data_IF_421475725282
#
_entry.id   IF_421475725282
#
_cell.length_a   1.000
_cell.length_b   1.000
_cell.length_c   1.000
_cell.angle_alpha   90.00
_cell.angle_beta   90.00
_cell.angle_gamma   90.00
#
_symmetry.space_group_name_H-M   'P 1'
#
loop_
_entity.id
_entity.type
_entity.pdbx_description
1 polymer ?
#
# COMPACT_ATOMS: atom_id res chain seq x y z
N UNK A 1 -5.00 25.62 -19.37
CA UNK A 1 -5.91 24.64 -18.51
C UNK A 1 -6.32 23.73 -18.87
N UNK A 2 -5.84 23.07 -20.12
CA UNK A 2 -6.41 21.69 -20.65
C UNK A 2 -5.41 20.39 -20.17
N UNK A 3 -3.74 20.90 -20.08
CA UNK A 3 -2.70 20.61 -19.67
C UNK A 3 -2.77 20.15 -18.23
N UNK A 4 -3.07 20.87 -17.56
CA UNK A 4 -3.47 20.74 -15.86
C UNK A 4 -4.69 19.89 -15.43
N UNK A 5 -5.71 20.03 -16.41
CA UNK A 5 -6.45 19.01 -16.21
C UNK A 5 -6.28 17.54 -16.61
N UNK A 6 -5.64 17.54 -17.43
CA UNK A 6 -5.29 15.97 -17.75
C UNK A 6 -4.17 15.62 -16.63
N UNK A 7 -3.70 16.34 -16.02
CA UNK A 7 -2.75 15.89 -15.39
C UNK A 7 -3.16 15.20 -13.90
N UNK A 8 -4.26 16.53 -13.35
CA UNK A 8 -4.80 16.13 -12.39
C UNK A 8 -5.96 14.73 -12.50
N UNK A 9 -6.31 14.50 -13.75
CA UNK A 9 -7.26 13.42 -14.04
C UNK A 9 -6.47 12.30 -14.28
N UNK A 10 -5.32 12.28 -14.40
CA UNK A 10 -4.21 11.16 -14.32
C UNK A 10 -3.86 10.44 -13.24
N UNK A 11 -3.50 11.73 -12.35
CA UNK A 11 -3.11 11.35 -11.20
C UNK A 11 -4.03 10.59 -10.14
N UNK A 12 -5.31 11.21 -10.25
CA UNK A 12 -6.43 10.57 -9.46
C UNK A 12 -6.65 9.33 -9.92
N UNK A 13 -6.47 8.78 -10.98
CA UNK A 13 -6.35 7.75 -11.48
C UNK A 13 -5.14 6.75 -11.38
N UNK A 14 -3.90 7.12 -10.92
CA UNK A 14 -2.68 6.62 -10.69
C UNK A 14 -2.63 6.15 -8.99
N UNK A 15 -3.70 7.21 -8.26
CA UNK A 15 -3.71 6.95 -6.71
C UNK A 15 -4.88 5.76 -6.76
N UNK A 16 -6.01 5.67 -7.33
CA UNK A 16 -7.20 4.56 -7.28
C UNK A 16 -6.39 3.20 -7.57
N UNK A 17 -5.18 3.16 -8.68
CA UNK A 17 -4.42 2.03 -8.85
C UNK A 17 -3.23 1.78 -8.21
N UNK A 18 -2.65 2.65 -7.77
CA UNK A 18 -1.59 2.32 -6.90
C UNK A 18 -1.13 1.35 -6.11
N UNK A 19 -2.38 0.94 -5.69
CA UNK A 19 -2.15 -0.13 -4.57
C UNK A 19 -3.18 0.50 -3.26
N UNK A 20 -3.20 1.95 -2.96
CA UNK A 20 -3.94 2.49 -1.63
C UNK A 20 -4.87 2.22 -1.67
N UNK A 21 -6.21 2.35 -2.72
CA UNK A 21 -7.45 2.17 -2.75
C UNK A 21 -7.78 0.56 -2.92
N UNK A 22 -6.98 0.25 -4.57
CA UNK A 22 -7.39 -0.95 -4.81
C UNK A 22 -5.94 -1.84 -4.69
N UNK A 23 -6.16 -2.87 -3.66
CA UNK A 23 -4.74 -3.35 -3.29
C UNK A 23 -4.51 -4.63 -4.61
N UNK A 24 -3.13 -4.70 -5.17
CA UNK A 24 -3.15 -5.77 -6.18
C UNK A 24 -3.41 -6.47 -6.55
N UNK A 25 -3.99 -7.24 -6.06
CA UNK A 25 -4.62 -8.87 -5.96
C UNK A 25 -5.83 -8.88 -6.17
N UNK A 26 -6.65 -7.80 -5.90
CA UNK A 26 -8.33 -7.48 -6.51
C UNK A 26 -8.04 -7.12 -7.93
N UNK A 27 -7.09 -6.61 -8.66
CA UNK A 27 -7.03 -6.02 -10.12
C UNK A 27 -6.99 -6.98 -10.76
N UNK A 28 -8.16 -6.57 -11.59
CA UNK A 28 -8.17 -7.42 -13.05
C UNK A 28 -6.95 -7.12 -14.06
N UNK A 29 -6.20 -8.39 -14.53
CA UNK A 29 -5.32 -8.80 -14.67
C UNK A 29 -4.87 -7.27 -16.50
N UNK A 30 -5.98 -7.12 -16.48
CA UNK A 30 -5.83 -6.17 -17.78
C UNK A 30 -5.33 -4.74 -17.21
N UNK A 31 -5.71 -4.52 -15.85
CA UNK A 31 -5.20 -2.65 -15.38
C UNK A 31 -3.71 -2.73 -14.79
N UNK A 32 -3.38 -4.32 -14.90
CA UNK A 32 -2.03 -4.46 -13.82
C UNK A 32 -1.13 -3.33 -14.67
N UNK A 33 -0.82 -3.39 -15.73
CA UNK A 33 0.03 -2.73 -16.31
C UNK A 33 -0.18 -1.37 -15.80
N UNK A 34 -1.70 -0.30 -16.18
CA UNK A 34 -1.39 0.95 -15.42
C UNK A 34 -1.15 0.76 -14.07
N UNK A 35 -0.98 -0.38 -13.56
CA UNK A 35 -1.14 0.05 -11.97
C UNK A 35 0.91 -0.14 -11.75
N UNK A 36 1.87 -0.84 -12.72
CA UNK A 36 3.15 -0.92 -12.85
C UNK A 36 3.61 0.95 -13.36
N UNK A 37 2.71 1.05 -14.15
CA UNK A 37 3.28 2.72 -14.89
C UNK A 37 2.65 3.55 -13.90
N UNK A 38 1.84 3.75 -12.72
CA UNK A 38 1.97 4.62 -11.35
C UNK A 38 2.87 5.18 -10.68
N UNK A 39 2.72 6.35 -10.81
CA UNK A 39 3.93 7.85 -9.99
C UNK A 39 3.79 6.96 -8.87
N UNK A 40 2.67 7.15 -8.46
CA UNK A 40 2.19 6.92 -6.41
C UNK A 40 2.08 5.32 -6.41
N UNK A 41 2.73 3.92 -7.17
CA UNK A 41 2.56 2.65 -6.34
C UNK A 41 4.03 2.56 -5.92
N UNK A 42 5.56 3.13 -6.95
CA UNK A 42 6.74 2.56 -5.83
C UNK A 42 7.12 3.97 -4.75
N UNK A 43 6.68 4.76 -4.58
CA UNK A 43 6.74 5.32 -3.43
C UNK A 43 5.97 5.26 -2.49
N UNK A 44 4.56 4.51 -2.23
CA UNK A 44 3.75 4.17 -1.54
C UNK A 44 4.29 2.65 -0.96
N UNK A 45 4.71 2.01 -1.75
CA UNK A 45 5.24 0.48 -1.26
C UNK A 45 6.50 1.00 -0.80
N UNK A 46 7.16 1.62 -1.04
CA UNK A 46 8.36 2.02 -0.58
C UNK A 46 8.27 2.50 1.40
N UNK A 47 6.98 3.85 1.66
CA UNK A 47 6.74 3.96 2.80
C UNK A 47 6.26 3.01 3.54
N UNK A 48 5.26 2.09 2.99
CA UNK A 48 4.44 0.85 3.63
C UNK A 48 5.85 0.02 4.16
N UNK A 49 6.60 0.01 3.33
CA UNK A 49 7.68 -1.54 3.92
C UNK A 49 8.68 -0.83 4.54
N UNK A 50 8.96 0.07 4.66
CA UNK A 50 9.54 1.13 5.51
C UNK A 50 8.94 1.13 7.11
N UNK A 51 7.61 1.62 7.65
CA UNK A 51 6.34 1.47 8.36
C UNK A 51 6.62 -0.14 9.20
N UNK A 52 5.91 -0.65 8.34
CA UNK A 52 5.73 -2.37 8.71
C UNK A 52 6.50 -3.37 8.19
N UNK A 53 7.87 -3.25 7.65
CA UNK A 53 8.93 -4.19 7.22
C UNK A 53 10.05 -4.05 8.39
N UNK A 54 9.95 -3.68 9.90
CA UNK A 54 10.59 -3.64 10.83
C UNK A 54 10.83 -4.88 11.30
N UNK A 55 12.34 -5.30 11.81
CA UNK A 55 12.67 -6.35 12.48
C UNK A 55 13.05 -6.06 14.03
N UNK A 56 12.70 -6.88 14.88
CA UNK A 56 11.72 -7.33 14.81
C UNK A 56 10.20 -6.91 14.57
N UNK A 57 8.85 -7.59 13.88
CA UNK A 57 7.51 -7.13 13.41
C UNK A 57 6.93 -6.44 14.88
N UNK A 58 6.71 -5.50 14.78
CA UNK A 58 5.93 -4.78 15.57
C UNK A 58 4.41 -5.68 15.84
N UNK A 59 3.68 -5.75 16.35
CA UNK A 59 1.99 -5.80 16.79
C UNK A 59 1.40 -4.89 16.49
N UNK A 60 0.47 -4.99 15.77
CA UNK A 60 -0.57 -3.89 15.43
C UNK A 60 -1.98 -4.12 15.53
N UNK A 61 -2.29 -5.37 16.09
CA UNK A 61 -3.62 -5.85 16.74
C UNK A 61 -3.33 -7.21 17.45
N UNK A 62 -3.55 -6.70 18.66
CA UNK A 62 -3.73 -7.83 19.54
C UNK A 62 -4.69 -8.73 19.89
N UNK A 63 -4.83 -10.35 20.27
CA UNK A 63 -5.99 -10.98 20.40
C UNK A 63 -7.64 -10.15 20.92
N UNK A 64 -7.47 -8.91 22.15
CA UNK A 64 -8.69 -8.46 22.38
C UNK A 64 -9.05 -7.54 21.27
N UNK A 65 -8.22 -6.98 20.51
CA UNK A 65 -8.26 -6.02 19.72
C UNK A 65 -9.04 -6.38 18.39
N UNK A 66 -8.51 -7.51 17.81
CA UNK A 66 -9.21 -8.35 16.94
C UNK A 66 -10.54 -7.69 16.90
N UNK A 67 -11.78 -7.73 18.20
CA UNK A 67 -13.31 -7.49 17.95
C UNK A 67 -13.40 -6.34 17.64
N UNK A 68 -13.14 -4.91 17.66
CA UNK A 68 -13.22 -3.62 18.33
C UNK A 68 -13.71 -3.16 16.69
N UNK A 69 -13.35 -3.92 15.85
CA UNK A 69 -13.98 -3.01 14.48
C UNK A 69 -14.82 -4.40 13.69
N UNK A 70 -15.93 -4.59 15.18
CA UNK A 70 -16.75 -5.50 14.63
C UNK A 70 -17.89 -5.42 15.47
N UNK A 71 -19.48 -6.01 15.35
CA UNK A 71 -20.05 -5.82 16.16
C UNK A 71 -19.91 -6.30 17.67
N UNK A 72 -19.14 -7.06 17.41
CA UNK A 72 -18.31 -7.55 19.31
C UNK A 72 -17.44 -6.39 19.90
N UNK A 73 -17.18 -5.70 19.25
CA UNK A 73 -16.83 -4.27 19.87
C UNK A 73 -17.25 -4.05 20.90
N UNK A 74 -18.35 -3.87 21.20
CA UNK A 74 -18.87 -3.13 22.51
C UNK A 74 -19.24 -4.39 23.47
N UNK A 75 -19.23 -5.27 23.41
CA UNK A 75 -19.10 -6.37 24.18
C UNK A 75 -17.58 -6.25 25.66
N UNK A 76 -17.91 -6.54 26.83
CA UNK A 76 -16.79 -6.55 27.88
C UNK A 76 -16.04 -7.27 27.16
N UNK A 77 -14.80 -7.25 27.93
CA UNK A 77 -13.38 -7.44 28.00
C UNK A 77 -13.70 -8.88 28.34
N UNK A 78 -13.95 -9.21 29.32
CA UNK A 78 -14.06 -10.82 29.95
C UNK A 78 -14.68 -11.46 28.70
N UNK A 79 -15.88 -11.11 28.32
CA UNK A 79 -16.30 -12.06 26.99
C UNK A 79 -15.75 -12.20 25.50
N UNK A 80 -14.64 -11.44 25.28
CA UNK A 80 -13.50 -11.48 24.48
C UNK A 80 -13.11 -12.29 24.59
N UNK A 81 -12.54 -12.01 26.24
CA UNK A 81 -11.40 -13.33 26.25
C UNK A 81 -11.37 -14.53 26.33
N UNK A 82 -12.93 -14.99 27.08
CA UNK A 82 -13.46 -16.09 26.99
C UNK A 82 -14.04 -16.78 25.39
N UNK A 83 -14.52 -16.03 24.57
CA UNK A 83 -14.24 -16.04 22.86
C UNK A 83 -12.90 -16.34 22.51
N UNK A 84 -12.01 -15.79 23.41
CA UNK A 84 -10.50 -16.14 22.33
C UNK A 84 -10.01 -17.27 22.82
N UNK A 85 -10.61 -17.40 24.02
CA UNK A 85 -10.24 -19.20 24.51
C UNK A 85 -10.74 -20.18 23.98
N UNK A 86 -11.97 -19.91 23.43
CA UNK A 86 -12.93 -20.98 22.61
C UNK A 86 -12.12 -21.23 21.52
N UNK A 87 -11.60 -20.01 20.86
CA UNK A 87 -11.35 -20.29 18.98
C UNK A 87 -9.94 -21.02 19.22
N UNK A 88 -9.24 -20.42 20.61
CA UNK A 88 -7.94 -20.77 20.50
C UNK A 88 -7.92 -22.35 21.07
N UNK A 89 -9.01 -23.40 21.42
CA UNK A 89 -9.02 -24.43 21.79
C UNK A 89 -9.59 -24.77 20.14
N UNK A 90 -10.45 -24.49 19.48
CA UNK A 90 -10.81 -25.24 18.28
C UNK A 90 -9.65 -25.02 17.24
N UNK A 91 -8.94 -24.02 16.97
CA UNK A 91 -7.84 -23.82 16.22
C UNK A 91 -6.55 -24.56 16.78
N UNK A 92 -6.16 -25.27 17.69
CA UNK A 92 -5.32 -25.98 18.25
C UNK A 92 -3.93 -24.89 18.26
N UNK A 93 -4.56 -23.74 19.16
CA UNK A 93 -3.43 -22.58 18.73
C UNK A 93 -3.52 -21.80 20.36
N UNK A 94 -2.45 -21.49 20.84
CA UNK A 94 -2.57 -20.82 22.27
C UNK A 94 -2.74 -19.02 22.04
N UNK A 95 -4.02 -18.96 21.67
CA UNK A 95 -4.59 -17.26 21.30
C UNK A 95 -4.89 -16.94 23.09
N UNK A 96 -3.97 -15.98 23.57
CA UNK A 96 -4.77 -14.24 24.45
C UNK A 96 -5.07 -13.18 24.10
N UNK A 97 -5.14 -12.75 25.41
CA UNK A 97 -5.17 -11.52 25.03
C UNK A 97 -4.26 -10.72 24.74
N UNK A 98 -2.94 -10.85 25.06
CA UNK A 98 -1.73 -10.34 24.61
C UNK A 98 -1.00 -11.08 23.12
N UNK A 99 -1.49 -11.87 22.92
CA UNK A 99 -1.28 -12.55 21.67
C UNK A 99 -1.20 -11.77 20.44
N UNK A 100 -0.43 -11.67 19.99
CA UNK A 100 -0.02 -10.91 18.36
C UNK A 100 -1.06 -11.60 17.38
N UNK A 101 -2.20 -10.80 16.61
CA UNK A 101 -2.82 -11.72 15.46
C UNK A 101 -2.54 -10.82 14.45
N UNK A 102 -2.38 -9.83 14.19
CA UNK A 102 -1.49 -9.33 13.23
C UNK A 102 -0.44 -8.29 13.37
N UNK A 103 0.27 -8.98 12.25
CA UNK A 103 1.60 -8.07 12.38
C UNK A 103 2.13 -6.83 11.19
N UNK A 104 3.04 -5.93 11.43
CA UNK A 104 3.66 -5.36 10.07
C UNK A 104 3.63 -6.61 8.52
N UNK A 105 4.11 -7.38 8.92
CA UNK A 105 4.07 -8.08 7.43
C UNK A 105 3.11 -8.70 7.10
N UNK A 106 1.95 -8.76 7.86
CA UNK A 106 0.62 -9.35 7.65
C UNK A 106 -0.38 -8.36 6.84
N UNK A 107 -0.30 -7.55 7.54
CA UNK A 107 -0.59 -5.74 6.25
C UNK A 107 -0.22 -5.81 5.04
N UNK A 108 0.94 -6.11 5.40
CA UNK A 108 2.14 -5.75 3.49
C UNK A 108 1.74 -7.14 2.93
N UNK A 109 1.62 -8.04 3.45
CA UNK A 109 0.95 -9.28 2.59
C UNK A 109 -0.48 -9.59 2.07
N UNK A 110 -1.43 -8.70 2.90
CA UNK A 110 -2.48 -8.48 2.69
C UNK A 110 -3.14 -7.52 1.62
N UNK A 111 -2.05 -6.43 1.60
CA UNK A 111 -2.22 -5.59 0.86
C UNK A 111 -1.46 -5.68 -0.83
N UNK A 112 -0.60 -7.17 -0.85
CA UNK A 112 -0.45 -7.56 -1.60
C UNK A 112 1.45 -6.95 -2.47
N UNK A 113 2.09 -6.18 -1.15
CA UNK A 113 3.27 -5.68 -1.06
C UNK A 113 4.15 -6.67 -0.60
N UNK A 114 4.28 -7.33 -1.56
CA UNK A 114 5.65 -8.40 -1.23
C UNK A 114 6.56 -8.32 -2.72
N UNK A 115 6.80 -7.73 -3.41
CA UNK A 115 7.49 -8.28 -5.00
C UNK A 115 8.66 -7.63 -5.12
N UNK A 116 8.72 -6.29 -3.87
CA UNK A 116 9.84 -5.43 -4.64
C UNK A 116 10.26 -5.35 -3.07
N UNK A 117 11.36 -4.57 -3.09
CA UNK A 117 11.81 -4.19 -1.51
C UNK A 117 12.23 -2.72 -1.85
N UNK A 118 12.08 -2.35 -0.50
CA UNK A 118 11.91 -0.94 -0.47
C UNK A 118 13.09 -0.10 -1.18
N UNK A 119 14.32 -1.02 -1.17
CA UNK A 119 15.26 0.10 -2.14
C UNK A 119 15.20 -0.01 -3.47
N UNK A 120 14.47 -1.52 -3.90
CA UNK A 120 14.22 -0.96 -5.42
C UNK A 120 12.84 -0.28 -5.92
N UNK A 121 11.79 0.00 -4.97
CA UNK A 121 11.15 1.18 -4.81
C UNK A 121 11.23 2.11 -5.24
N UNK A 122 12.43 3.01 -4.28
CA UNK A 122 13.03 3.88 -4.47
C UNK A 122 14.02 4.41 -5.63
N UNK A 123 14.52 3.44 -5.83
CA UNK A 123 15.18 3.38 -7.11
C UNK A 123 14.45 3.57 -8.31
N UNK A 124 13.24 3.07 -8.20
CA UNK A 124 12.27 3.49 -9.61
C UNK A 124 11.80 4.52 -9.25
N UNK A 125 11.37 5.05 -7.94
CA UNK A 125 10.39 6.51 -8.03
C UNK A 125 11.64 7.28 -8.77
N UNK A 126 13.27 7.19 -8.38
CA UNK A 126 14.12 8.19 -8.65
C UNK A 126 14.69 8.36 -9.83
N UNK A 127 14.50 6.99 -10.57
CA UNK A 127 14.38 6.49 -12.35
C UNK A 127 13.27 7.20 -13.02
N UNK A 128 12.37 7.27 -12.85
CA UNK A 128 11.17 8.37 -13.14
C UNK A 128 11.17 9.71 -12.83
N UNK A 129 11.91 10.40 -11.83
CA UNK A 129 12.14 11.74 -11.39
C UNK A 129 13.26 11.89 -13.03
N UNK A 130 13.92 11.15 -13.11
CA UNK A 130 15.07 11.64 -14.11
C UNK A 130 14.48 11.42 -15.49
N UNK A 131 13.23 10.46 -15.96
CA UNK A 131 12.74 10.45 -17.10
C UNK A 131 12.05 11.67 -17.33
N UNK A 132 10.96 12.07 -15.98
CA UNK A 132 10.34 12.83 -16.48
C UNK A 132 11.39 14.45 -16.68
N UNK A 133 12.38 14.52 -16.18
CA UNK A 133 13.24 15.85 -16.05
C UNK A 133 13.31 15.65 -17.42
N UNK A 134 14.27 14.52 -18.39
CA UNK A 134 14.55 14.05 -19.88
C UNK A 134 13.69 14.41 -20.93
N UNK A 135 12.26 14.31 -20.27
CA UNK A 135 10.96 14.37 -21.67
C UNK A 135 11.08 16.00 -21.50
N UNK A 136 10.98 16.52 -19.99
CA UNK A 136 10.65 18.05 -19.79
C UNK A 136 11.41 18.52 -21.03
N UNK A 137 12.84 18.65 -20.93
CA UNK A 137 14.06 19.32 -21.12
C UNK A 137 13.89 19.51 -23.11
N UNK A 138 13.32 17.96 -23.34
CA UNK A 138 12.82 17.63 -24.66
C UNK A 138 11.47 18.45 -25.19
N UNK A 139 10.66 18.33 -24.50
CA UNK A 139 9.73 19.03 -24.57
C UNK A 139 9.99 20.66 -24.33
N UNK A 140 10.83 21.48 -23.75
CA UNK A 140 11.59 22.99 -23.88
C UNK A 140 11.72 22.78 -25.46
N UNK A 141 12.72 22.09 -25.85
CA UNK A 141 13.71 22.07 -26.68
C UNK A 141 12.68 22.01 -28.47
N UNK A 142 11.86 21.10 -28.49
CA UNK A 142 10.77 21.00 -29.24
C UNK A 142 9.84 22.49 -29.70
N UNK A 143 9.28 22.95 -28.65
CA UNK A 143 8.66 23.74 -27.90
C UNK A 143 9.71 25.05 -28.43
N UNK A 144 10.31 25.61 -28.31
CA UNK A 144 11.34 26.48 -28.43
C UNK A 144 11.66 26.60 -29.62
N UNK A 145 11.69 25.83 -30.27
CA UNK A 145 12.29 25.86 -32.00
C UNK A 145 10.65 26.32 -32.48
N UNK A 146 9.99 25.61 -32.38
CA UNK A 146 8.45 25.82 -32.83
C UNK A 146 7.95 27.40 -32.76
N UNK A 147 8.65 27.67 -31.75
CA UNK A 147 8.26 29.51 -31.61
C UNK A 147 9.18 30.43 -32.42
N UNK A 148 10.49 30.02 -33.10
CA UNK A 148 11.61 30.63 -33.68
C UNK A 148 11.26 30.52 -34.96
N UNK A 149 10.00 29.69 -35.92
CA UNK A 149 9.59 30.14 -37.27
C UNK A 149 8.73 30.21 -37.05
#
# INVERSE_FOLDING_TARGET
MLGFTVVVAILAYFLLFSGFFISRNRMPLYWIWFHYMSLVKYPYEGVLQNEFGMEPPRCFVKGTQMFDNTPLGEVTTSLKVELLKSMSKILKMSINSETCVTTGADILRQQGITQLDKWSCFWVTVAWGFFFRFLFYLALVFGSKNKRS
#
